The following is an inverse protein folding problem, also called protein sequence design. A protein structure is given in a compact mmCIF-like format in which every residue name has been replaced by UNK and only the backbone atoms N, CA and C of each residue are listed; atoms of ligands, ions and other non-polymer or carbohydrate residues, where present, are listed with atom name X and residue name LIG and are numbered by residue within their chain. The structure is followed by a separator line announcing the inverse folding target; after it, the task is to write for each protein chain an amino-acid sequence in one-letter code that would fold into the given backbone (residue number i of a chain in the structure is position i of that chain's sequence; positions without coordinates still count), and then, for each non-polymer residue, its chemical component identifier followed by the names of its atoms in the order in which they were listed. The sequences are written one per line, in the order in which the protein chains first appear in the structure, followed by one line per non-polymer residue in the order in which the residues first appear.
data_IF_503999556973
#
_entry.id   IF_503999556973
#
_cell.length_a   1.000
_cell.length_b   1.000
_cell.length_c   1.000
_cell.angle_alpha   90.00
_cell.angle_beta   90.00
_cell.angle_gamma   90.00
#
_symmetry.space_group_name_H-M   'P 1'
#
loop_
_entity.id
_entity.type
_entity.pdbx_description
1 polymer ?
#
# COMPACT_ATOMS: atom_id res chain seq x y z
N UNK A 1 -2.81 15.55 7.63
CA UNK A 1 -3.56 14.50 8.71
C UNK A 1 -3.19 13.44 7.78
N UNK A 2 -2.57 12.15 8.36
CA UNK A 2 -2.95 10.90 7.36
C UNK A 2 -3.99 10.72 6.53
N UNK A 3 -4.18 10.16 5.70
CA UNK A 3 -5.76 9.39 4.89
C UNK A 3 -6.33 8.80 6.47
N UNK A 4 -7.74 8.65 6.31
CA UNK A 4 -8.52 7.30 6.93
C UNK A 4 -7.99 6.41 5.66
N UNK A 5 -7.28 5.33 6.33
CA UNK A 5 -7.33 3.66 5.68
C UNK A 5 -8.21 2.82 6.19
N UNK A 6 -9.16 2.95 6.72
CA UNK A 6 -9.85 2.31 7.70
C UNK A 6 -11.07 1.59 7.04
N UNK A 7 -11.59 2.60 6.19
CA UNK A 7 -12.83 2.16 5.24
C UNK A 7 -12.18 1.77 3.85
N UNK A 8 -12.45 2.24 2.78
CA UNK A 8 -12.49 1.63 1.45
C UNK A 8 -11.38 1.21 0.86
N UNK A 9 -10.00 1.49 1.63
CA UNK A 9 -9.35 1.17 1.43
C UNK A 9 -8.81 -0.56 2.13
N UNK A 10 -9.19 -0.88 3.29
CA UNK A 10 -9.36 -1.73 4.35
C UNK A 10 -9.83 -2.85 3.19
N UNK A 11 -11.41 -2.44 2.63
CA UNK A 11 -12.10 -3.15 1.83
C UNK A 11 -12.10 -3.49 0.66
N UNK A 12 -11.10 -2.80 -0.03
CA UNK A 12 -10.58 -3.12 -1.07
C UNK A 12 -8.98 -3.75 -1.30
N UNK A 13 -8.46 -3.76 0.13
CA UNK A 13 -7.09 -4.69 0.43
C UNK A 13 -7.62 -6.03 0.82
N UNK A 14 -8.88 -6.43 1.34
CA UNK A 14 -9.87 -7.62 1.95
C UNK A 14 -10.37 -8.11 0.60
N UNK A 15 -11.22 -7.59 -0.12
CA UNK A 15 -11.57 -7.69 -1.79
C UNK A 15 -10.59 -8.64 -2.35
N UNK A 16 -9.16 -8.18 -2.49
CA UNK A 16 -8.07 -8.51 -3.02
C UNK A 16 -7.58 -9.74 -2.61
N UNK A 17 -7.56 -10.15 -1.33
CA UNK A 17 -6.72 -11.14 -0.27
C UNK A 17 -7.49 -12.57 -0.32
N UNK A 18 -9.24 -11.72 -1.00
CA UNK A 18 -9.83 -12.83 -0.46
C UNK A 18 -10.08 -13.20 1.33
N UNK A 19 -9.77 -12.11 1.86
CA UNK A 19 -9.95 -12.37 3.21
C UNK A 19 -11.41 -11.57 3.49
N UNK A 20 -12.21 -12.42 4.61
CA UNK A 20 -13.47 -11.86 4.79
C UNK A 20 -14.13 -12.00 6.20
N UNK A 21 -12.68 -12.22 6.89
CA UNK A 21 -12.57 -12.54 8.66
C UNK A 21 -11.90 -10.88 9.06
N UNK A 22 -12.69 -10.32 10.16
CA UNK A 22 -12.50 -9.01 10.93
C UNK A 22 -11.00 -9.43 11.87
N UNK A 23 -10.66 -10.88 11.84
CA UNK A 23 -9.53 -10.86 12.91
C UNK A 23 -8.21 -10.12 12.59
N UNK A 24 -8.25 -10.26 10.69
CA UNK A 24 -7.26 -9.98 9.82
C UNK A 24 -6.78 -8.24 9.97
N UNK A 25 -8.37 -7.48 10.15
CA UNK A 25 -8.02 -5.96 10.17
C UNK A 25 -7.32 -5.10 10.62
N UNK A 26 -6.73 -5.32 12.11
CA UNK A 26 -5.86 -4.64 12.97
C UNK A 26 -4.32 -4.77 12.34
N UNK A 27 -4.07 -6.01 11.34
CA UNK A 27 -2.97 -6.47 10.96
C UNK A 27 -2.98 -5.75 9.56
N UNK A 28 -3.66 -5.88 8.50
CA UNK A 28 -3.97 -5.52 7.14
C UNK A 28 -4.51 -3.57 7.26
N UNK A 29 -4.78 -3.45 8.01
CA UNK A 29 -4.71 -1.51 8.64
C UNK A 29 -3.14 -1.45 8.60
N UNK A 30 -2.29 -2.12 9.42
CA UNK A 30 -0.51 -1.67 9.74
C UNK A 30 -0.01 -1.75 8.53
N UNK A 31 -0.23 -2.87 8.18
CA UNK A 31 0.53 -3.56 6.51
C UNK A 31 -0.17 -2.14 5.30
N UNK A 32 -0.85 -1.60 5.75
CA UNK A 32 -1.47 -0.46 4.74
C UNK A 32 -1.06 0.43 5.15
N UNK A 33 -0.95 0.88 5.95
CA UNK A 33 -0.36 2.11 6.84
C UNK A 33 1.02 2.08 6.01
N UNK A 34 1.97 1.17 6.66
CA UNK A 34 3.29 0.67 5.90
C UNK A 34 2.95 1.19 4.71
N UNK A 35 2.34 0.44 3.48
CA UNK A 35 2.54 1.06 2.28
C UNK A 35 2.08 2.25 1.86
N UNK A 36 0.97 3.08 2.43
CA UNK A 36 0.91 4.19 1.92
C UNK A 36 2.28 5.15 2.11
N UNK A 37 2.67 4.63 3.44
CA UNK A 37 3.57 5.93 3.94
C UNK A 37 5.11 5.64 3.19
N UNK A 38 5.29 4.54 2.40
CA UNK A 38 6.38 4.10 1.72
C UNK A 38 6.00 4.52 0.01
N UNK A 39 4.61 4.89 -0.54
CA UNK A 39 4.17 5.56 -1.45
C UNK A 39 4.35 7.08 -1.21
N UNK A 40 4.03 7.87 -0.19
CA UNK A 40 4.32 8.94 -0.10
C UNK A 40 5.73 9.21 -0.08
N UNK A 41 6.88 8.92 0.44
CA UNK A 41 8.31 9.00 0.55
C UNK A 41 8.59 9.04 -0.62
N UNK A 42 7.99 7.79 -1.72
CA UNK A 42 9.10 8.01 -2.58
C UNK A 42 8.13 8.58 -3.42
N UNK A 43 6.77 8.97 -3.55
CA UNK A 43 6.50 9.59 -4.84
C UNK A 43 6.10 11.25 -4.64
N UNK A 44 5.99 11.53 -3.16
CA UNK A 44 6.23 12.60 -2.92
C UNK A 44 4.55 13.46 -2.75
N UNK A 45 3.74 12.40 -3.35
CA UNK A 45 2.13 12.47 -3.83
C UNK A 45 1.51 12.37 -2.43
N UNK A 46 1.08 13.79 -2.16
CA UNK A 46 -0.14 14.16 -0.85
C UNK A 46 -1.51 13.78 -1.62
N UNK A 47 -2.31 12.88 -0.74
CA UNK A 47 -3.85 13.04 -0.91
C UNK A 47 -5.07 13.34 -0.32
N UNK A 48 -5.90 14.31 -0.43
CA UNK A 48 -6.60 14.37 0.89
C UNK A 48 -7.65 13.31 1.27
N UNK A 49 -7.97 12.36 0.71
CA UNK A 49 -8.48 11.04 0.89
C UNK A 49 -8.19 9.87 -0.17
N UNK A 50 -8.65 8.83 0.08
CA UNK A 50 -8.42 7.95 -0.83
C UNK A 50 -8.62 7.61 -2.02
N UNK A 51 -10.46 8.11 -2.32
CA UNK A 51 -11.12 8.67 -3.68
C UNK A 51 -9.65 9.14 -4.11
N UNK A 52 -9.55 10.60 -4.01
CA UNK A 52 -8.54 11.72 -4.75
C UNK A 52 -7.13 11.35 -5.07
N UNK A 53 -6.71 10.31 -4.52
CA UNK A 53 -5.84 9.49 -5.27
C UNK A 53 -5.62 8.88 -7.05
N UNK A 54 -4.68 8.78 -7.88
CA UNK A 54 -4.40 8.41 -8.53
C UNK A 54 -5.02 6.77 -8.73
N UNK A 55 -5.70 5.98 -9.44
CA UNK A 55 -5.73 4.54 -9.47
C UNK A 55 -4.24 4.27 -9.76
N UNK A 56 -3.25 4.60 -10.10
CA UNK A 56 -2.11 3.57 -10.06
C UNK A 56 -2.04 3.67 -8.69
N UNK A 57 -1.70 4.79 -7.98
CA UNK A 57 -1.16 4.86 -6.46
C UNK A 57 -2.12 3.92 -5.66
N UNK A 58 -3.13 4.39 -6.27
CA UNK A 58 -4.29 3.46 -5.05
C UNK A 58 -3.87 1.50 -5.41
N UNK A 59 -3.76 1.25 -6.76
CA UNK A 59 -3.40 -0.17 -6.87
C UNK A 59 -2.17 -0.41 -6.30
N UNK A 60 -1.11 0.58 -6.46
CA UNK A 60 0.48 0.15 -6.09
C UNK A 60 0.30 -0.06 -4.58
N UNK A 61 -0.17 1.03 -3.93
CA UNK A 61 -0.34 0.56 -2.44
C UNK A 61 -0.97 -0.82 -1.45
N UNK A 62 -2.10 -1.03 -2.49
CA UNK A 62 -2.85 -2.31 -2.20
C UNK A 62 -2.10 -3.45 -2.43
N UNK A 63 -1.33 -3.09 -3.66
CA UNK A 63 -0.21 -4.41 -3.96
C UNK A 63 1.06 -4.73 -2.87
N UNK A 64 1.11 -3.71 -2.22
CA UNK A 64 2.48 -3.66 -1.39
C UNK A 64 1.95 -4.39 -0.08
N UNK A 65 0.98 -3.46 0.46
CA UNK A 65 0.41 -4.43 1.73
C UNK A 65 -0.05 -5.93 1.47
N UNK A 66 -0.65 -6.43 0.44
CA UNK A 66 -1.17 -7.42 0.09
C UNK A 66 0.22 -8.36 0.10
N UNK A 67 1.41 -7.52 -0.52
CA UNK A 67 2.47 -8.34 -0.71
C UNK A 67 3.05 -8.98 0.40
N UNK A 68 3.36 -7.95 1.63
CA UNK A 68 3.92 -7.91 2.78
C UNK A 68 2.80 -8.76 3.86
N UNK A 69 1.36 -9.03 3.24
CA UNK A 69 0.59 -9.78 4.17
C UNK A 69 0.82 -11.47 3.93
N UNK A 70 1.30 -11.82 2.47
CA UNK A 70 1.64 -12.99 2.26
C UNK A 70 2.97 -13.44 2.38
N UNK A 71 4.32 -12.63 2.26
CA UNK A 71 5.24 -12.98 2.97
C UNK A 71 5.43 -12.54 4.82
N UNK A 72 4.03 -12.25 5.44
CA UNK A 72 4.06 -12.53 7.03
C UNK A 72 4.51 -13.98 7.41
N UNK A 73 4.83 -15.07 6.98
CA UNK A 73 4.68 -16.13 7.40
C UNK A 73 6.30 -16.31 6.55
N UNK A 74 6.99 -15.25 5.70
CA UNK A 74 8.18 -16.21 5.43
C UNK A 74 9.33 -15.40 6.37
N UNK A 75 9.49 -14.76 7.24
CA UNK A 75 10.43 -14.16 8.22
C UNK A 75 10.95 -12.80 7.35
N UNK A 76 11.37 -12.19 8.14
CA UNK A 76 12.11 -11.02 7.39
C UNK A 76 12.90 -10.71 6.34
N UNK A 77 12.31 -10.17 5.32
CA UNK A 77 12.91 -9.71 3.77
C UNK A 77 13.74 -8.47 4.16
N UNK A 78 15.17 -7.95 3.91
CA UNK A 78 15.43 -6.52 3.97
C UNK A 78 15.46 -5.71 2.50
N UNK A 79 14.65 -6.01 1.39
CA UNK A 79 14.52 -5.31 0.45
C UNK A 79 12.90 -5.37 -0.10
N UNK A 80 12.87 -3.88 -0.49
CA UNK A 80 11.81 -4.10 -1.44
C UNK A 80 12.01 -5.10 -2.95
N UNK A 81 10.81 -5.48 -3.05
CA UNK A 81 10.85 -6.26 -3.91
C UNK A 81 10.75 -5.92 -5.65
N UNK A 82 11.60 -5.75 -6.65
CA UNK A 82 12.13 -5.95 -7.87
C UNK A 82 10.25 -5.54 -8.70
N UNK A 83 9.79 -6.05 -8.40
CA UNK A 83 8.35 -5.67 -9.16
C UNK A 83 7.46 -4.11 -8.45
N UNK A 84 7.85 -4.22 -7.31
CA UNK A 84 7.13 -2.90 -6.56
C UNK A 84 8.13 -2.01 -7.27
N UNK A 85 9.38 -1.73 -7.37
CA UNK A 85 9.95 -0.91 -7.41
C UNK A 85 9.79 -0.37 -8.60
N UNK A 86 9.44 -1.14 -9.63
CA UNK A 86 9.31 -1.09 -11.15
C UNK A 86 8.36 -0.44 -11.19
N UNK A 87 7.00 -0.34 -10.52
CA UNK A 87 5.73 -0.11 -10.94
C UNK A 87 5.49 1.66 -10.44
N UNK A 88 6.68 2.23 -9.31
CA UNK A 88 7.03 3.32 -9.06
C UNK A 88 8.19 4.26 -9.72
N UNK A 89 8.63 3.61 -10.64
CA UNK A 89 9.59 4.31 -11.78
C UNK A 89 9.20 5.62 -12.23
N UNK A 90 8.02 5.65 -13.07
CA UNK A 90 7.13 6.19 -13.95
C UNK A 90 6.71 7.53 -13.27
N UNK A 91 6.83 7.67 -11.90
CA UNK A 91 6.61 8.76 -10.96
C UNK A 91 6.87 9.57 -10.09
N UNK A 92 8.71 8.67 -10.38
CA UNK A 92 9.66 9.40 -10.00
C UNK A 92 10.02 11.14 -10.64
N UNK A 93 9.75 12.03 -10.33
CA UNK A 93 10.25 13.75 -10.71
C UNK A 93 11.78 13.54 -10.38
N UNK A 94 12.84 13.36 -11.94
CA UNK A 94 14.12 13.90 -11.68
C UNK A 94 13.94 15.07 -11.46
N UNK A 95 14.54 15.55 -10.26
CA UNK A 95 15.06 17.02 -10.32
C UNK A 95 16.24 16.95 -10.87
N UNK A 96 16.26 17.38 -11.65
CA UNK A 96 17.44 18.21 -12.62
C UNK A 96 17.87 19.46 -11.92
#
# INVERSE_FOLDING_TARGET
MPIDLSGQPLDELKQWLAVTTVQDDALLLRLLETAWQLCFQFTGVEASDWPSMDAGLRHGVIRHAAHQYRERDAGPSDHLPAAIAALWRPYRRMRL
#
